data_IF_537378193315
#
_entry.id   IF_537378193315
#
_cell.length_a   1.000
_cell.length_b   1.000
_cell.length_c   1.000
_cell.angle_alpha   90.00
_cell.angle_beta   90.00
_cell.angle_gamma   90.00
#
_symmetry.space_group_name_H-M   'P 1'
#
loop_
_entity.id
_entity.type
_entity.pdbx_description
1 polymer ?
#
# COMPACT_ATOMS: atom_id res chain seq x y z
N UNK A 1 4.96 -9.44 -17.02
CA UNK A 1 4.02 -9.82 -15.31
C UNK A 1 4.06 -8.65 -14.65
N UNK A 2 2.48 -8.93 -14.32
CA UNK A 2 2.48 -7.53 -13.06
C UNK A 2 2.80 -8.07 -11.89
N UNK A 3 3.51 -7.26 -11.12
CA UNK A 3 4.29 -7.83 -9.85
C UNK A 3 3.15 -6.98 -8.67
N UNK A 4 2.56 -8.21 -7.74
CA UNK A 4 1.87 -7.66 -6.92
C UNK A 4 2.33 -8.45 -5.52
N UNK A 5 1.82 -7.59 -4.75
CA UNK A 5 1.95 -7.79 -2.85
C UNK A 5 0.46 -8.02 -2.24
N UNK A 6 0.27 -8.78 -1.96
CA UNK A 6 -0.92 -8.73 -1.52
C UNK A 6 -0.74 -8.65 0.56
N UNK A 7 -1.61 -7.74 0.95
CA UNK A 7 -1.96 -7.01 2.33
C UNK A 7 -2.69 -7.89 2.70
N UNK A 8 -1.93 -8.62 3.99
CA UNK A 8 -3.24 -9.32 5.19
C UNK A 8 -3.06 -8.64 6.50
N UNK A 9 -4.44 -8.25 6.59
CA UNK A 9 -4.77 -7.79 8.29
C UNK A 9 -5.31 -9.14 9.30
N UNK A 10 -4.58 -9.57 10.33
CA UNK A 10 -4.50 -10.60 11.07
C UNK A 10 -4.88 -11.93 10.33
N UNK A 11 -4.46 -11.96 9.05
CA UNK A 11 -5.04 -12.92 8.30
C UNK A 11 -5.84 -12.72 7.35
N UNK A 12 -6.77 -12.21 7.37
CA UNK A 12 -7.70 -11.89 6.07
C UNK A 12 -7.07 -10.77 5.70
N UNK A 13 -6.99 -11.11 3.78
CA UNK A 13 -6.78 -10.34 2.78
C UNK A 13 -7.92 -9.06 2.75
N UNK A 14 -6.83 -7.99 2.94
CA UNK A 14 -6.95 -6.78 2.78
C UNK A 14 -7.64 -5.94 0.91
N UNK A 15 -6.10 -6.35 0.74
CA UNK A 15 -5.79 -5.84 -0.56
C UNK A 15 -4.59 -6.31 -1.30
N UNK A 16 -4.56 -5.42 -2.39
CA UNK A 16 -3.15 -5.61 -3.19
C UNK A 16 -2.34 -4.66 -4.02
N UNK A 17 -1.53 -4.74 -3.30
CA UNK A 17 -0.25 -3.72 -3.88
C UNK A 17 0.23 -3.77 -5.23
N UNK A 18 0.04 -3.26 -6.45
CA UNK A 18 0.11 -3.56 -7.76
C UNK A 18 1.29 -2.84 -8.23
N UNK A 19 2.46 -3.27 -8.92
CA UNK A 19 3.39 -2.56 -9.63
C UNK A 19 2.72 -2.41 -10.89
N UNK A 20 2.06 -0.76 -11.40
CA UNK A 20 2.19 -0.68 -12.64
C UNK A 20 3.35 -0.88 -13.69
N UNK A 21 2.92 -0.64 -15.05
CA UNK A 21 4.38 -0.12 -15.98
C UNK A 21 4.59 1.18 -15.72
N UNK A 22 5.80 1.19 -15.45
CA UNK A 22 6.59 2.94 -15.06
C UNK A 22 6.97 2.61 -13.89
N UNK A 23 6.83 2.24 -13.01
CA UNK A 23 7.32 1.86 -11.49
C UNK A 23 6.15 2.47 -10.50
N UNK A 24 5.17 3.24 -11.02
CA UNK A 24 4.01 3.40 -9.93
C UNK A 24 3.58 2.20 -9.50
N UNK A 25 3.06 2.68 -8.35
CA UNK A 25 2.28 0.94 -7.26
C UNK A 25 0.77 2.18 -7.26
N UNK A 26 -0.04 1.23 -6.85
CA UNK A 26 -1.77 1.11 -6.73
C UNK A 26 -1.84 0.21 -5.85
N UNK A 27 -2.35 0.50 -4.82
CA UNK A 27 -3.45 -0.17 -3.34
C UNK A 27 -4.84 -0.45 -4.08
N UNK A 28 -5.06 -1.48 -4.07
CA UNK A 28 -6.60 -2.08 -4.51
C UNK A 28 -7.08 -2.13 -3.06
N UNK A 29 -8.36 -2.37 -2.42
CA UNK A 29 -8.83 -3.22 -1.23
C UNK A 29 -9.44 -4.36 -2.16
N UNK A 30 -9.25 -5.98 -1.88
CA UNK A 30 -10.28 -6.49 -1.92
C UNK A 30 -11.60 -6.81 -1.56
N UNK A 31 -12.06 -7.21 -2.38
CA UNK A 31 -14.03 -7.10 -2.73
C UNK A 31 -14.61 -7.65 -1.36
N UNK A 32 -13.83 -8.55 -0.76
CA UNK A 32 -14.79 -9.58 0.31
C UNK A 32 -14.15 -8.13 1.54
N UNK A 33 -13.22 -7.64 1.25
CA UNK A 33 -13.02 -6.67 2.25
C UNK A 33 -13.92 -5.30 2.23
N UNK A 34 -14.39 -5.11 0.83
CA UNK A 34 -14.59 -3.89 0.71
C UNK A 34 -16.43 -4.36 1.58
N UNK A 35 -16.46 -5.28 1.48
CA UNK A 35 -18.16 -6.30 1.26
C UNK A 35 -18.40 -6.14 2.85
N UNK A 36 -17.39 -6.39 3.18
CA UNK A 36 -17.45 -6.67 5.20
C UNK A 36 -17.35 -5.39 5.91
N UNK A 37 -18.94 -5.22 6.26
CA UNK A 37 -19.05 -3.97 7.03
C UNK A 37 -18.48 -4.27 8.67
N UNK A 38 -18.01 -5.32 9.23
CA UNK A 38 -17.33 -5.26 10.70
C UNK A 38 -15.57 -5.52 9.88
N UNK A 39 -14.99 -5.46 9.18
CA UNK A 39 -13.55 -5.19 8.81
C UNK A 39 -12.61 -4.74 9.92
N UNK A 40 -11.34 -4.80 10.02
CA UNK A 40 -10.53 -4.24 10.71
C UNK A 40 -9.95 -2.97 9.72
N UNK A 41 -9.22 -1.87 10.20
CA UNK A 41 -8.99 -0.79 8.75
C UNK A 41 -7.45 -0.92 9.48
N UNK A 42 -6.76 -0.95 8.53
CA UNK A 42 -5.05 -0.26 8.09
C UNK A 42 -4.67 0.70 9.06
N UNK A 43 -6.06 1.87 8.90
CA UNK A 43 -5.22 3.28 9.21
C UNK A 43 -6.92 3.93 8.79
N UNK A 44 -7.22 5.07 9.55
CA UNK A 44 -7.93 6.17 9.29
C UNK A 44 -7.66 7.21 7.89
N UNK A 45 -6.36 6.67 7.80
CA UNK A 45 -6.03 7.60 5.89
C UNK A 45 -7.53 7.00 5.14
N UNK A 46 -7.59 5.54 5.57
CA UNK A 46 -8.71 4.81 4.57
C UNK A 46 -10.22 5.33 4.24
N UNK A 47 -10.61 5.76 5.51
CA UNK A 47 -12.25 5.91 6.08
C UNK A 47 -12.14 7.48 5.17
N UNK A 48 -13.73 7.86 5.20
CA UNK A 48 -14.21 8.94 4.93
C UNK A 48 -14.37 9.16 6.01
N UNK A 49 -14.51 10.80 6.25
CA UNK A 49 -15.46 11.31 7.65
C UNK A 49 -16.83 10.57 7.94
N UNK A 50 -17.68 9.79 7.04
CA UNK A 50 -18.53 9.34 7.75
C UNK A 50 -18.36 7.94 8.25
N UNK A 51 -16.94 7.35 8.48
CA UNK A 51 -16.34 5.77 8.41
C UNK A 51 -16.05 5.12 7.17
N UNK A 52 -16.93 5.36 6.30
CA UNK A 52 -16.94 4.31 4.74
C UNK A 52 -15.50 4.45 4.26
N UNK A 53 -15.39 3.14 3.41
CA UNK A 53 -14.12 2.65 2.94
C UNK A 53 -14.22 4.29 1.74
N UNK A 54 -13.07 4.49 2.00
CA UNK A 54 -12.28 5.06 0.47
C UNK A 54 -12.58 4.03 -0.95
N UNK A 55 -13.55 4.25 -1.40
CA UNK A 55 -13.07 2.51 -2.46
C UNK A 55 -12.81 3.55 -3.33
N UNK A 56 -12.59 4.90 -4.25
CA UNK A 56 -11.83 5.27 -5.17
C UNK A 56 -10.62 6.24 -4.73
N UNK A 57 -9.49 5.38 -4.50
CA UNK A 57 -8.38 6.34 -4.84
C UNK A 57 -8.00 6.25 -6.40
N UNK A 58 -8.00 7.27 -7.34
CA UNK A 58 -7.62 6.92 -8.14
C UNK A 58 -6.09 6.90 -8.19
N UNK A 59 -5.30 6.22 -9.63
CA UNK A 59 -4.19 5.59 -9.57
C UNK A 59 -3.41 7.09 -9.78
N UNK A 60 -2.96 7.65 -9.07
CA UNK A 60 -2.12 8.85 -9.42
C UNK A 60 -1.00 8.81 -8.53
N UNK A 61 -1.50 8.59 -7.96
CA UNK A 61 0.30 8.32 -6.92
C UNK A 61 1.58 7.70 -7.71
N UNK A 62 2.45 8.47 -8.20
CA UNK A 62 3.60 8.37 -8.56
C UNK A 62 4.67 7.02 -7.82
N UNK A 63 3.89 7.58 -6.31
CA UNK A 63 4.33 6.59 -5.16
C UNK A 63 3.38 6.29 -4.61
N UNK A 64 4.53 5.14 -3.70
CA UNK A 64 3.66 4.10 -2.48
C UNK A 64 2.84 4.73 -2.02
N UNK A 65 1.58 3.98 -1.67
CA UNK A 65 0.56 4.91 -0.90
C UNK A 65 1.14 5.38 0.33
N UNK A 66 1.18 7.03 1.15
CA UNK A 66 1.76 7.00 1.94
C UNK A 66 1.61 6.20 3.34
N UNK A 67 0.49 5.24 3.76
CA UNK A 67 0.32 4.53 5.00
C UNK A 67 1.98 3.21 4.52
N UNK A 68 2.08 3.12 3.21
CA UNK A 68 2.99 2.02 3.31
C UNK A 68 4.56 1.96 3.29
N UNK A 69 4.81 3.31 2.50
CA UNK A 69 6.00 4.42 2.41
C UNK A 69 6.33 4.68 4.24
N UNK A 70 5.51 5.00 4.96
CA UNK A 70 5.77 5.33 6.72
C UNK A 70 6.17 4.02 7.18
N UNK A 71 5.85 2.91 7.11
CA UNK A 71 6.29 1.50 6.92
C UNK A 71 7.72 0.91 6.70
N UNK A 72 8.55 2.01 5.91
CA UNK A 72 9.82 1.85 5.61
C UNK A 72 10.59 2.64 6.39
N UNK A 73 11.47 2.65 6.54
CA UNK A 73 12.42 2.73 7.93
C UNK A 73 13.03 4.38 6.95
N UNK A 74 13.72 5.21 7.79
CA UNK A 74 14.11 6.53 7.80
C UNK A 74 15.73 6.62 7.52
N UNK A 75 16.01 7.83 6.72
CA UNK A 75 17.53 8.43 6.71
C UNK A 75 18.63 7.03 6.31
N UNK A 76 19.32 6.80 6.98
CA UNK A 76 20.71 5.88 7.27
C UNK A 76 20.26 4.58 7.16
N UNK A 77 19.24 4.27 7.55
CA UNK A 77 18.50 2.86 8.03
C UNK A 77 17.86 2.36 6.45
N UNK A 78 17.31 3.62 5.33
CA UNK A 78 17.10 3.35 4.20
C UNK A 78 18.26 3.11 3.26
N UNK A 79 19.14 3.70 3.33
CA UNK A 79 19.83 3.57 2.49
C UNK A 79 21.22 2.29 2.62
N UNK A 80 21.22 2.14 3.86
CA UNK A 80 21.81 0.72 4.22
C UNK A 80 20.87 -0.59 3.66
N UNK A 81 19.98 -0.75 3.79
CA UNK A 81 18.86 -1.65 3.19
C UNK A 81 19.07 -1.53 2.02
N UNK A 82 18.62 0.10 1.07
CA UNK A 82 18.55 0.14 -0.39
C UNK A 82 19.99 -0.85 -0.65
N UNK A 83 21.38 -0.14 -0.57
CA UNK A 83 22.30 -0.85 -0.81
C UNK A 83 22.20 -2.56 -0.38
N UNK A 84 22.13 -2.90 0.59
CA UNK A 84 22.14 -4.31 0.70
C UNK A 84 21.41 -5.28 -0.45
N UNK A 85 20.11 -4.78 -0.94
CA UNK A 85 19.32 -5.42 -1.24
C UNK A 85 19.74 -4.84 -2.92
N UNK A 86 19.93 -4.22 -3.02
CA UNK A 86 20.94 -3.73 -4.39
C UNK A 86 19.10 -2.98 -4.92
N UNK A 87 18.92 -1.99 -4.61
CA UNK A 87 17.43 -1.09 -5.02
C UNK A 87 17.54 -0.06 -4.66
N UNK A 88 17.30 0.67 -5.77
CA UNK A 88 17.35 2.16 -5.18
C UNK A 88 16.98 2.61 -4.32
N UNK A 89 17.76 3.69 -3.32
CA UNK A 89 16.91 4.11 -2.15
C UNK A 89 15.72 5.15 -2.56
N UNK A 90 16.38 6.46 -3.58
CA UNK A 90 15.15 6.97 -4.08
C UNK A 90 13.88 6.39 -4.90
N UNK A 91 13.99 5.74 -5.36
CA UNK A 91 12.68 4.46 -5.66
C UNK A 91 12.05 4.28 -4.62
N UNK A 92 10.64 4.50 -3.96
CA UNK A 92 9.71 4.01 -3.33
C UNK A 92 8.57 3.61 -4.49
#
# INVERSE_FOLDING_TARGET
MIKSLDVYLHGECVGHIILLRGGNTLFAFDRSYEEDSFRLVLSQSFLSPTGQLLAERFPICTRLEPFFSNLLPEGYLRDYLAMKNGVNPMRE
#
